data_IF_814030897070
#
_entry.id   IF_814030897070
#
_cell.length_a   1.000
_cell.length_b   1.000
_cell.length_c   1.000
_cell.angle_alpha   90.00
_cell.angle_beta   90.00
_cell.angle_gamma   90.00
#
_symmetry.space_group_name_H-M   'P 1'
#
loop_
_entity.id
_entity.type
_entity.pdbx_description
1 polymer ?
#
# COMPACT_ATOMS: atom_id res chain seq x y z
N UNK A 1 -84.39 -28.24 -59.37
CA UNK A 1 -84.42 -29.60 -59.74
C UNK A 1 -82.47 -29.31 -59.64
N UNK A 2 -81.82 -30.22 -59.56
CA UNK A 2 -80.37 -30.21 -59.58
C UNK A 2 -79.66 -30.13 -60.68
N UNK A 3 -78.95 -29.39 -61.21
CA UNK A 3 -78.02 -29.76 -62.49
C UNK A 3 -76.54 -29.67 -61.88
N UNK A 4 -76.00 -30.90 -61.40
CA UNK A 4 -74.40 -31.25 -60.99
C UNK A 4 -73.72 -30.84 -62.28
N UNK A 5 -72.89 -29.82 -61.70
CA UNK A 5 -71.57 -29.10 -62.62
C UNK A 5 -70.34 -30.28 -62.47
N UNK A 6 -70.00 -30.35 -63.97
CA UNK A 6 -68.45 -31.60 -63.83
C UNK A 6 -67.18 -31.22 -63.64
N UNK A 7 -66.51 -31.64 -63.07
CA UNK A 7 -65.19 -31.81 -62.39
C UNK A 7 -64.50 -31.28 -63.56
N UNK A 8 -63.79 -30.19 -63.74
CA UNK A 8 -62.29 -30.23 -64.26
C UNK A 8 -61.15 -30.96 -64.03
N UNK A 9 -60.82 -31.53 -64.55
CA UNK A 9 -59.57 -32.74 -64.74
C UNK A 9 -58.26 -31.24 -64.88
N UNK A 10 -57.14 -30.87 -64.32
CA UNK A 10 -56.37 -30.61 -64.22
C UNK A 10 -55.24 -30.99 -65.72
N UNK A 11 -55.33 -29.95 -66.69
CA UNK A 11 -54.63 -30.19 -68.05
C UNK A 11 -53.04 -30.82 -67.26
N UNK A 12 -52.70 -31.66 -68.07
CA UNK A 12 -51.34 -32.99 -67.94
C UNK A 12 -50.55 -31.53 -67.70
N UNK A 13 -50.45 -30.70 -68.31
CA UNK A 13 -49.76 -29.34 -68.96
C UNK A 13 -49.04 -29.29 -67.12
N UNK A 14 -50.05 -28.17 -66.43
CA UNK A 14 -50.42 -28.30 -65.11
C UNK A 14 -49.57 -29.32 -64.07
N UNK A 15 -49.63 -30.33 -64.27
CA UNK A 15 -49.04 -31.17 -62.83
C UNK A 15 -47.46 -31.13 -63.38
N UNK A 16 -47.23 -31.24 -64.70
CA UNK A 16 -45.44 -31.65 -65.37
C UNK A 16 -45.08 -30.24 -64.34
N UNK A 17 -45.37 -29.12 -64.79
CA UNK A 17 -45.52 -27.98 -64.07
C UNK A 17 -45.20 -27.34 -62.33
N UNK A 18 -46.32 -28.41 -62.54
CA UNK A 18 -46.32 -28.02 -60.65
C UNK A 18 -44.72 -29.64 -59.88
N UNK A 19 -44.84 -30.40 -60.69
CA UNK A 19 -43.52 -31.52 -60.27
C UNK A 19 -41.87 -30.95 -60.40
N UNK A 20 -42.46 -29.82 -61.52
CA UNK A 20 -40.71 -29.41 -62.15
C UNK A 20 -40.77 -28.17 -60.56
N UNK A 21 -42.04 -27.26 -60.38
CA UNK A 21 -41.24 -26.61 -59.47
C UNK A 21 -41.15 -27.55 -58.06
N UNK A 22 -42.05 -28.54 -57.71
CA UNK A 22 -41.58 -29.04 -56.16
C UNK A 22 -40.42 -29.55 -56.92
N UNK A 23 -39.40 -29.84 -57.45
CA UNK A 23 -38.16 -30.85 -57.53
C UNK A 23 -37.24 -29.37 -57.44
N UNK A 24 -37.49 -28.30 -58.21
CA UNK A 24 -36.88 -27.10 -57.93
C UNK A 24 -36.42 -26.51 -56.02
N UNK A 25 -38.23 -26.46 -55.56
CA UNK A 25 -38.49 -26.09 -54.08
C UNK A 25 -37.43 -27.20 -53.73
N UNK A 26 -37.51 -28.57 -53.40
CA UNK A 26 -36.56 -29.21 -53.03
C UNK A 26 -35.32 -29.07 -52.99
N UNK A 27 -34.42 -28.63 -54.09
CA UNK A 27 -33.46 -29.14 -54.37
C UNK A 27 -32.57 -27.34 -53.58
N UNK A 28 -33.35 -26.29 -53.76
CA UNK A 28 -33.46 -24.93 -52.95
C UNK A 28 -33.78 -25.65 -51.42
N UNK A 29 -34.64 -25.98 -50.68
CA UNK A 29 -34.33 -26.15 -49.67
C UNK A 29 -33.34 -27.19 -49.26
N UNK A 30 -32.62 -28.44 -50.08
CA UNK A 30 -31.92 -28.53 -49.27
C UNK A 30 -30.40 -28.25 -49.48
N UNK A 31 -30.46 -27.33 -50.73
CA UNK A 31 -29.26 -26.76 -51.27
C UNK A 31 -28.63 -25.59 -49.82
N UNK A 32 -29.76 -24.83 -49.26
CA UNK A 32 -30.29 -23.36 -48.34
C UNK A 32 -30.20 -24.43 -46.99
N UNK A 33 -29.97 -25.79 -46.72
CA UNK A 33 -29.80 -26.73 -45.44
C UNK A 33 -28.47 -26.96 -45.47
N UNK A 34 -27.26 -27.14 -46.42
CA UNK A 34 -26.25 -27.55 -46.80
C UNK A 34 -25.27 -26.13 -46.64
N UNK A 35 -26.06 -25.11 -47.16
CA UNK A 35 -25.03 -23.88 -46.94
C UNK A 35 -25.46 -23.14 -45.56
N UNK A 36 -26.12 -23.56 -45.07
CA UNK A 36 -26.34 -22.97 -43.28
C UNK A 36 -25.76 -23.92 -42.85
N UNK A 37 -25.72 -25.25 -42.63
CA UNK A 37 -24.98 -25.95 -41.84
C UNK A 37 -23.49 -25.88 -41.93
N UNK A 38 -23.17 -25.44 -43.25
CA UNK A 38 -21.64 -25.30 -43.81
C UNK A 38 -21.01 -23.77 -43.15
N UNK A 39 -22.12 -22.67 -43.49
CA UNK A 39 -21.42 -21.76 -42.92
C UNK A 39 -21.54 -21.51 -41.32
N UNK A 40 -22.54 -22.63 -40.12
CA UNK A 40 -22.37 -22.95 -39.11
C UNK A 40 -21.07 -23.19 -38.64
N UNK A 41 -20.84 -24.31 -39.42
CA UNK A 41 -19.47 -24.79 -39.22
C UNK A 41 -17.83 -24.36 -39.31
N UNK A 42 -18.14 -23.40 -40.05
CA UNK A 42 -17.18 -22.18 -40.64
C UNK A 42 -17.21 -21.65 -39.44
N UNK A 43 -18.38 -20.70 -39.33
CA UNK A 43 -18.27 -19.77 -38.32
C UNK A 43 -17.75 -20.56 -36.86
N UNK A 44 -18.13 -21.42 -36.40
CA UNK A 44 -17.74 -22.37 -34.96
C UNK A 44 -16.27 -22.43 -35.20
N UNK A 45 -15.69 -22.60 -36.13
CA UNK A 45 -14.61 -23.50 -36.85
C UNK A 45 -13.20 -21.79 -36.45
N UNK A 46 -14.35 -20.48 -36.74
CA UNK A 46 -13.40 -19.35 -37.26
C UNK A 46 -13.42 -18.32 -35.20
N UNK A 47 -14.56 -18.56 -34.63
CA UNK A 47 -14.61 -18.54 -33.01
C UNK A 47 -13.93 -19.41 -32.22
N UNK A 48 -13.49 -20.62 -32.81
CA UNK A 48 -12.83 -21.77 -31.98
C UNK A 48 -12.27 -21.05 -30.91
N UNK A 49 -11.06 -20.62 -31.75
CA UNK A 49 -9.55 -20.20 -31.09
C UNK A 49 -9.63 -18.99 -30.29
N UNK A 50 -10.86 -18.60 -30.00
CA UNK A 50 -11.01 -17.50 -29.28
C UNK A 50 -11.61 -18.07 -28.03
N UNK A 51 -12.37 -18.98 -27.93
CA UNK A 51 -13.50 -19.62 -27.04
C UNK A 51 -12.54 -20.46 -26.18
N UNK A 52 -11.01 -20.51 -26.69
CA UNK A 52 -10.27 -21.69 -25.50
C UNK A 52 -9.82 -21.08 -24.49
N UNK A 53 -10.37 -19.61 -24.00
CA UNK A 53 -10.00 -18.57 -23.06
C UNK A 53 -11.03 -18.17 -22.53
N UNK A 54 -11.67 -17.40 -21.63
CA UNK A 54 -12.92 -16.82 -20.67
C UNK A 54 -12.33 -15.20 -21.19
N UNK A 55 -11.16 -15.00 -21.89
CA UNK A 55 -10.63 -13.62 -22.30
C UNK A 55 -11.21 -13.42 -23.36
N UNK A 56 -11.64 -14.69 -24.13
CA UNK A 56 -11.91 -14.48 -25.94
C UNK A 56 -10.94 -14.18 -26.52
N UNK A 57 -9.58 -14.05 -26.05
CA UNK A 57 -8.59 -14.12 -26.67
C UNK A 57 -7.70 -14.50 -27.66
N UNK A 58 -7.61 -15.24 -28.41
CA UNK A 58 -7.13 -16.69 -29.62
C UNK A 58 -5.41 -16.46 -29.18
N UNK A 59 -4.91 -17.51 -28.74
CA UNK A 59 -3.74 -18.24 -28.49
C UNK A 59 -3.38 -17.32 -26.65
N UNK A 60 -4.08 -16.56 -26.54
CA UNK A 60 -3.79 -16.30 -24.90
C UNK A 60 -3.45 -17.68 -24.16
N UNK A 61 -2.39 -17.72 -23.28
CA UNK A 61 -1.99 -18.61 -22.51
C UNK A 61 -1.21 -17.88 -21.26
N UNK A 62 -0.79 -18.91 -20.47
CA UNK A 62 -0.45 -18.34 -19.17
C UNK A 62 0.70 -17.97 -19.09
N UNK A 63 1.76 -19.06 -19.41
CA UNK A 63 3.27 -18.92 -19.63
C UNK A 63 3.79 -18.56 -20.74
N UNK A 64 3.44 -17.98 -21.61
CA UNK A 64 3.36 -17.14 -22.62
C UNK A 64 2.80 -15.85 -22.50
N UNK A 65 1.60 -15.52 -23.02
CA UNK A 65 1.12 -13.79 -23.35
C UNK A 65 0.78 -13.57 -21.85
N UNK A 66 0.51 -14.26 -21.00
CA UNK A 66 -0.06 -13.44 -19.44
C UNK A 66 1.12 -12.97 -19.08
N UNK A 67 2.65 -14.03 -19.05
CA UNK A 67 3.38 -13.89 -18.09
C UNK A 67 4.39 -12.85 -18.46
N UNK A 68 4.27 -12.49 -20.39
CA UNK A 68 4.62 -11.59 -21.09
C UNK A 68 3.89 -10.13 -20.07
N UNK A 69 2.67 -9.87 -20.44
CA UNK A 69 2.11 -8.81 -20.08
C UNK A 69 2.22 -8.40 -18.41
N UNK A 70 2.42 -9.48 -17.50
CA UNK A 70 2.86 -9.23 -15.85
C UNK A 70 4.19 -8.86 -16.18
N UNK A 71 5.60 -8.92 -16.92
CA UNK A 71 6.33 -8.83 -16.80
C UNK A 71 6.44 -7.15 -17.30
N UNK A 72 6.47 -7.01 -18.81
CA UNK A 72 5.81 -5.27 -19.31
C UNK A 72 5.50 -4.54 -18.02
N UNK A 73 4.53 -4.81 -17.59
CA UNK A 73 3.68 -4.15 -16.31
C UNK A 73 4.35 -3.88 -15.18
N UNK A 74 5.45 -4.66 -14.93
CA UNK A 74 5.77 -4.96 -13.79
C UNK A 74 7.19 -3.95 -14.29
N UNK A 75 7.73 -3.98 -15.07
CA UNK A 75 8.75 -3.38 -15.45
C UNK A 75 8.28 -1.63 -15.71
N UNK A 76 6.87 -1.70 -16.12
CA UNK A 76 6.67 -0.30 -16.29
C UNK A 76 6.06 0.84 -14.66
N UNK A 77 6.29 -0.25 -13.37
CA UNK A 77 5.12 0.07 -12.28
C UNK A 77 6.91 0.09 -11.39
N UNK A 78 8.07 0.08 -12.07
CA UNK A 78 9.44 0.33 -11.65
C UNK A 78 9.72 1.75 -11.74
N UNK A 79 8.97 2.18 -13.03
CA UNK A 79 9.80 3.78 -13.54
C UNK A 79 8.70 4.60 -13.76
N UNK A 80 7.67 4.15 -13.38
CA UNK A 80 6.26 5.30 -13.64
C UNK A 80 4.87 4.58 -13.38
N UNK A 81 4.41 5.33 -12.32
CA UNK A 81 3.33 5.01 -11.26
C UNK A 81 1.71 5.10 -12.45
N UNK A 82 2.05 6.04 -13.11
CA UNK A 82 1.17 6.74 -14.26
C UNK A 82 1.26 6.80 -15.34
N UNK A 83 0.61 6.21 -16.85
CA UNK A 83 0.96 6.61 -17.93
C UNK A 83 0.37 5.32 -18.63
N UNK A 84 0.30 5.47 -19.83
CA UNK A 84 0.27 4.35 -21.10
C UNK A 84 1.40 3.71 -21.64
N UNK A 85 1.58 2.42 -21.46
CA UNK A 85 1.91 1.82 -21.45
C UNK A 85 2.12 1.08 -23.48
N UNK A 86 3.00 1.27 -24.24
CA UNK A 86 2.63 0.44 -25.67
C UNK A 86 3.50 -1.05 -25.13
N UNK A 87 2.68 -1.91 -25.47
CA UNK A 87 2.87 -3.11 -25.35
C UNK A 87 4.03 -3.84 -26.62
N UNK A 88 4.01 -3.05 -27.81
CA UNK A 88 4.23 -3.54 -29.20
C UNK A 88 5.48 -2.48 -29.30
N UNK A 89 6.03 -1.75 -28.01
CA UNK A 89 7.63 -1.31 -28.09
C UNK A 89 8.30 -1.64 -26.61
N UNK A 90 7.40 -2.51 -26.45
CA UNK A 90 7.98 -2.83 -24.92
C UNK A 90 8.66 -4.22 -25.08
N UNK A 91 10.26 -4.17 -24.46
CA UNK A 91 11.20 -5.44 -24.42
C UNK A 91 11.76 -5.63 -23.07
N UNK A 92 11.56 -7.19 -23.37
CA UNK A 92 11.73 -7.90 -21.72
C UNK A 92 12.77 -8.55 -22.58
N UNK A 93 13.89 -8.54 -21.72
CA UNK A 93 15.00 -10.00 -21.87
C UNK A 93 14.63 -10.99 -21.27
N UNK A 94 13.63 -12.11 -21.83
CA UNK A 94 13.14 -13.03 -21.25
C UNK A 94 12.50 -14.04 -22.43
N UNK A 95 12.92 -15.39 -22.14
CA UNK A 95 12.12 -16.24 -23.30
C UNK A 95 10.50 -16.66 -22.32
N UNK A 96 9.19 -17.08 -23.39
CA UNK A 96 8.14 -17.34 -22.43
C UNK A 96 7.81 -18.71 -23.21
N UNK A 97 8.69 -19.20 -24.14
CA UNK A 97 8.53 -20.57 -24.60
C UNK A 97 8.18 -21.69 -23.40
N UNK A 98 8.78 -21.48 -22.61
CA UNK A 98 8.93 -22.47 -21.31
C UNK A 98 7.30 -22.86 -20.76
N UNK A 99 7.24 -24.00 -20.89
CA UNK A 99 5.81 -24.94 -20.57
C UNK A 99 5.46 -24.56 -18.70
N UNK A 100 6.58 -24.16 -18.12
CA UNK A 100 5.92 -23.38 -16.89
C UNK A 100 5.87 -21.56 -16.67
N UNK A 101 4.84 -21.54 -16.26
CA UNK A 101 4.46 -19.79 -15.99
C UNK A 101 5.21 -19.08 -15.09
N UNK A 102 6.33 -18.27 -15.06
CA UNK A 102 6.86 -17.93 -14.06
C UNK A 102 6.96 -16.05 -14.29
N UNK A 103 6.85 -14.98 -13.43
CA UNK A 103 7.02 -13.87 -13.53
C UNK A 103 8.18 -13.54 -13.09
N UNK A 104 8.53 -12.06 -13.34
CA UNK A 104 10.14 -11.58 -12.21
C UNK A 104 9.41 -10.45 -11.63
N UNK A 105 9.89 -10.43 -10.20
CA UNK A 105 9.38 -9.40 -9.34
C UNK A 105 10.39 -9.28 -7.85
N UNK A 106 10.84 -8.28 -8.27
CA UNK A 106 11.61 -7.78 -7.27
C UNK A 106 11.33 -7.75 -6.20
N UNK A 107 12.65 -8.64 -4.97
CA UNK A 107 12.45 -8.77 -3.24
C UNK A 107 12.20 -7.44 -2.93
N UNK A 108 12.94 -6.31 -3.43
CA UNK A 108 12.79 -5.06 -2.97
C UNK A 108 11.74 -4.03 -3.10
N UNK A 109 11.32 -4.54 -4.28
CA UNK A 109 9.86 -3.71 -4.77
C UNK A 109 9.29 -3.28 -3.99
N UNK A 110 8.58 -3.97 -2.84
CA UNK A 110 7.53 -4.04 -1.97
C UNK A 110 8.33 -2.74 -1.02
N UNK A 111 9.37 -2.96 -0.91
CA UNK A 111 10.26 -2.10 0.27
C UNK A 111 10.64 -0.55 -0.51
N UNK A 112 10.90 -0.41 -1.64
CA UNK A 112 11.23 0.48 -2.25
C UNK A 112 9.35 1.12 -2.24
N UNK A 113 8.46 0.84 -2.86
CA UNK A 113 6.96 1.42 -2.80
C UNK A 113 7.07 2.05 -1.98
N UNK A 114 7.03 1.44 -0.37
CA UNK A 114 6.45 1.73 0.81
C UNK A 114 7.44 3.04 0.92
N UNK A 115 8.86 2.76 0.94
CA UNK A 115 9.78 3.99 1.64
C UNK A 115 10.08 5.19 0.77
N UNK A 116 10.22 5.06 -0.77
CA UNK A 116 10.61 6.05 -1.81
C UNK A 116 9.00 6.74 -2.65
N UNK A 117 8.15 5.95 -2.95
CA UNK A 117 7.19 6.16 -4.17
C UNK A 117 5.85 6.52 -3.33
N UNK A 118 5.75 6.10 -2.24
CA UNK A 118 3.76 6.04 -1.39
C UNK A 118 4.45 7.16 -0.15
N UNK A 119 5.46 8.27 -0.51
CA UNK A 119 5.67 9.22 0.52
C UNK A 119 4.77 11.06 0.79
N UNK A 120 4.04 10.80 -0.26
CA UNK A 120 3.53 12.09 -0.95
C UNK A 120 2.24 12.14 0.36
N UNK A 121 2.14 13.60 0.88
CA UNK A 121 1.17 14.16 2.03
C UNK A 121 -0.40 13.38 1.83
N UNK A 122 -0.91 13.45 0.89
CA UNK A 122 -1.82 13.17 0.47
C UNK A 122 -2.47 11.40 0.71
N UNK A 123 -1.29 10.86 0.25
CA UNK A 123 -1.18 9.58 0.63
C UNK A 123 -1.08 8.97 2.31
N UNK A 124 -0.28 9.80 2.72
CA UNK A 124 0.11 9.89 4.37
C UNK A 124 -1.55 9.72 4.73
N UNK A 125 -1.58 10.57 4.61
CA UNK A 125 -3.18 11.26 5.54
C UNK A 125 -4.22 10.69 5.41
N UNK A 126 -4.16 10.12 4.00
CA UNK A 126 -5.28 8.95 3.75
C UNK A 126 -5.26 7.61 4.52
N UNK A 127 -4.14 6.78 4.44
CA UNK A 127 -3.44 6.05 5.00
C UNK A 127 -3.27 5.87 6.93
N UNK A 128 -3.07 7.05 7.06
CA UNK A 128 -3.04 7.23 8.87
C UNK A 128 -4.21 7.56 9.37
N UNK A 129 -5.04 7.96 8.89
CA UNK A 129 -6.81 7.73 8.64
C UNK A 129 -7.73 6.50 8.70
N UNK A 130 -6.47 5.46 8.20
CA UNK A 130 -7.57 4.11 8.22
C UNK A 130 -6.47 3.49 9.38
N UNK A 131 -5.58 3.97 9.71
CA UNK A 131 -4.17 3.59 10.86
C UNK A 131 -5.24 2.75 11.92
N UNK A 132 -5.12 1.61 12.65
CA UNK A 132 -5.48 1.27 14.11
C UNK A 132 -4.49 2.39 15.15
N UNK A 133 -5.39 2.11 16.09
CA UNK A 133 -4.95 3.04 16.94
C UNK A 133 -3.52 1.90 17.98
N UNK A 134 -3.50 0.64 17.53
CA UNK A 134 -2.75 0.22 18.14
C UNK A 134 -1.52 -0.33 17.46
N UNK A 135 -2.02 0.31 16.24
CA UNK A 135 -0.69 0.16 14.83
C UNK A 135 0.18 1.78 14.95
N UNK A 136 -0.98 2.95 15.33
CA UNK A 136 0.12 4.21 15.30
C UNK A 136 1.66 4.64 16.53
N UNK A 137 1.72 3.68 17.05
CA UNK A 137 3.23 3.47 18.02
C UNK A 137 4.26 2.89 17.27
N UNK A 138 3.45 1.87 15.96
CA UNK A 138 4.61 0.88 15.69
C UNK A 138 5.44 1.05 14.43
N UNK A 139 4.88 2.25 13.73
CA UNK A 139 5.68 2.64 12.64
C UNK A 139 6.92 2.55 12.49
N UNK A 140 8.01 2.67 11.82
CA UNK A 140 9.18 2.84 11.66
C UNK A 140 9.79 4.60 11.83
N UNK A 141 9.31 5.33 12.75
CA UNK A 141 10.05 7.30 12.59
C UNK A 141 10.38 7.06 14.06
N UNK A 142 11.68 7.86 13.90
CA UNK A 142 12.24 8.57 14.85
C UNK A 142 11.95 9.82 15.32
N UNK A 143 10.57 10.20 16.16
CA UNK A 143 9.86 11.56 15.98
C UNK A 143 10.79 12.73 16.89
N UNK A 144 11.07 14.03 16.04
CA UNK A 144 11.95 14.75 16.24
C UNK A 144 11.21 15.78 16.97
N UNK A 145 9.53 16.21 17.15
CA UNK A 145 8.81 17.18 18.04
C UNK A 145 7.92 16.24 18.03
N UNK A 146 6.65 16.73 18.80
CA UNK A 146 5.60 16.70 19.72
C UNK A 146 4.81 16.90 18.27
N UNK A 147 4.70 19.01 17.59
CA UNK A 147 4.08 19.40 16.98
C UNK A 147 4.54 20.35 15.69
N UNK A 148 4.01 20.48 14.42
CA UNK A 148 4.78 20.89 13.52
C UNK A 148 5.39 22.41 14.07
N UNK A 149 5.11 22.66 14.85
CA UNK A 149 5.20 24.44 15.45
C UNK A 149 6.58 23.82 16.00
N UNK A 150 7.28 22.86 16.24
CA UNK A 150 8.73 22.60 17.05
C UNK A 150 8.62 22.83 18.52
N UNK A 151 7.39 23.49 18.88
CA UNK A 151 7.50 23.72 20.26
C UNK A 151 8.36 22.68 21.23
N UNK A 152 7.86 21.72 20.93
CA UNK A 152 8.39 20.33 22.14
C UNK A 152 9.22 19.37 21.33
N UNK A 153 10.35 19.22 21.58
CA UNK A 153 11.47 18.16 21.38
C UNK A 153 11.49 17.45 21.14
N UNK A 154 11.45 15.66 20.38
CA UNK A 154 11.26 14.55 20.98
C UNK A 154 12.75 13.61 20.83
N UNK A 155 12.98 14.21 20.33
CA UNK A 155 14.70 13.78 19.66
C UNK A 155 15.63 13.12 20.80
N UNK A 156 16.47 11.81 20.89
CA UNK A 156 16.82 11.25 22.18
C UNK A 156 18.38 12.04 22.40
N UNK A 157 18.65 12.46 21.47
CA UNK A 157 19.98 13.03 21.95
C UNK A 157 19.92 14.54 21.26
N UNK A 158 21.37 15.48 21.64
CA UNK A 158 21.99 16.63 20.93
C UNK A 158 21.73 16.20 19.33
N UNK A 159 22.71 15.71 18.97
CA UNK A 159 23.24 15.08 17.85
C UNK A 159 22.08 14.77 16.78
N UNK A 160 20.96 14.15 17.69
CA UNK A 160 19.66 13.76 16.69
C UNK A 160 18.95 15.23 16.49
N UNK A 161 18.59 15.80 17.55
CA UNK A 161 17.77 17.10 17.53
C UNK A 161 18.70 18.17 15.92
N UNK A 162 19.94 17.77 16.05
CA UNK A 162 20.47 18.72 15.45
C UNK A 162 20.71 18.12 13.91
N UNK A 163 20.13 17.23 13.53
CA UNK A 163 19.69 16.46 12.29
C UNK A 163 18.31 16.95 11.70
N UNK A 164 17.86 16.29 12.87
CA UNK A 164 16.28 16.83 12.90
C UNK A 164 16.16 17.93 12.16
N UNK A 165 16.52 19.08 12.88
CA UNK A 165 16.42 20.58 11.89
C UNK A 165 17.63 20.57 11.02
N UNK A 166 18.04 20.01 10.44
CA UNK A 166 19.25 20.16 9.30
C UNK A 166 18.36 19.75 8.07
N UNK A 167 17.62 18.11 8.21
CA UNK A 167 17.23 16.90 7.23
C UNK A 167 15.93 16.87 7.38
N UNK A 168 15.14 16.70 8.07
CA UNK A 168 13.77 16.57 8.09
C UNK A 168 12.46 17.63 8.12
N UNK A 169 12.58 18.48 8.56
CA UNK A 169 12.18 19.68 8.99
C UNK A 169 10.86 19.45 8.17
N UNK A 170 11.07 19.30 6.84
CA UNK A 170 10.02 18.92 5.90
C UNK A 170 9.17 17.50 5.72
N UNK A 171 9.63 16.50 6.33
CA UNK A 171 9.03 15.44 6.75
C UNK A 171 8.31 14.70 7.31
N UNK A 172 6.87 14.87 7.23
CA UNK A 172 5.97 14.73 8.17
C UNK A 172 5.99 13.59 9.11
N UNK A 173 6.79 11.87 9.15
CA UNK A 173 6.73 10.87 9.53
C UNK A 173 7.80 11.55 10.72
N UNK A 174 8.72 12.88 10.98
CA UNK A 174 9.57 13.14 12.30
C UNK A 174 8.23 13.84 13.42
N UNK A 175 7.14 13.98 12.97
CA UNK A 175 6.03 14.79 13.66
C UNK A 175 4.92 14.29 14.46
N UNK A 176 4.99 13.74 15.60
CA UNK A 176 3.94 13.03 16.31
C UNK A 176 2.80 13.59 16.41
N UNK A 177 2.45 15.09 15.83
CA UNK A 177 1.01 15.56 15.48
C UNK A 177 0.86 14.83 14.23
N UNK A 178 1.42 14.42 13.46
CA UNK A 178 1.01 14.30 11.95
C UNK A 178 -0.26 12.68 12.05
N UNK A 179 0.64 12.02 12.72
CA UNK A 179 -0.04 10.80 13.37
C UNK A 179 -1.10 10.85 14.34
N UNK A 180 -1.20 11.88 15.38
CA UNK A 180 -2.23 11.90 16.25
C UNK A 180 -3.64 12.36 15.82
N UNK A 181 -3.43 13.75 15.17
CA UNK A 181 -4.24 14.20 14.35
C UNK A 181 -5.05 13.59 13.73
N UNK A 182 -4.93 12.44 12.81
CA UNK A 182 -5.09 11.65 11.79
C UNK A 182 -5.34 10.06 12.30
N UNK A 183 -5.63 9.72 13.67
CA UNK A 183 -5.56 8.31 14.28
C UNK A 183 -6.88 9.02 14.87
N UNK A 184 -8.06 7.84 15.22
CA UNK A 184 -9.33 7.69 16.15
C UNK A 184 -8.27 8.08 17.59
N UNK A 185 -9.01 9.39 17.94
CA UNK A 185 -8.21 9.98 19.86
C UNK A 185 -8.75 8.87 20.51
N UNK A 186 -9.90 8.46 20.59
CA UNK A 186 -10.57 7.82 21.99
C UNK A 186 -10.20 5.98 21.65
N UNK A 187 -9.93 5.85 20.65
CA UNK A 187 -9.34 4.32 20.09
C UNK A 187 -8.26 4.46 20.87
N UNK A 188 -7.29 5.27 20.59
CA UNK A 188 -5.84 5.51 20.70
C UNK A 188 -5.49 6.00 22.37
N UNK A 189 -6.17 6.71 23.18
CA UNK A 189 -6.20 6.89 24.75
C UNK A 189 -6.94 5.73 25.12
N UNK A 190 -7.85 4.83 25.00
CA UNK A 190 -7.84 3.92 25.31
C UNK A 190 -6.88 2.81 25.69
N UNK A 191 -6.16 2.44 24.53
CA UNK A 191 -5.30 1.92 24.33
C UNK A 191 -3.93 2.41 25.12
N UNK A 192 -3.29 3.61 24.98
CA UNK A 192 -1.98 3.81 24.99
C UNK A 192 -2.25 5.31 26.38
N UNK A 193 -3.36 6.16 26.48
CA UNK A 193 -3.65 6.82 27.32
C UNK A 193 -4.23 6.58 28.86
N UNK A 194 -4.63 7.30 29.28
CA UNK A 194 -4.92 7.51 30.78
C UNK A 194 -4.11 7.22 32.07
N UNK A 195 -4.81 7.51 32.90
CA UNK A 195 -3.72 7.39 34.25
C UNK A 195 -2.76 6.15 34.40
N UNK A 196 -1.30 6.89 34.45
CA UNK A 196 -0.40 6.24 34.44
C UNK A 196 0.38 5.28 33.26
N UNK A 197 -0.84 5.38 31.88
CA UNK A 197 -0.35 4.47 30.72
C UNK A 197 0.76 5.56 30.12
N UNK A 198 1.06 4.35 28.91
CA UNK A 198 2.46 5.23 28.24
C UNK A 198 2.63 6.48 27.24
N UNK A 199 1.72 6.61 26.98
CA UNK A 199 1.43 7.91 25.98
C UNK A 199 1.41 9.03 27.21
N UNK A 200 0.08 8.75 28.32
CA UNK A 200 -0.20 9.88 28.96
C UNK A 200 1.42 10.44 30.29
N UNK A 201 2.02 9.49 30.47
CA UNK A 201 3.72 9.28 31.46
C UNK A 201 4.66 9.93 30.26
N UNK A 202 4.66 9.20 29.06
CA UNK A 202 6.02 9.83 28.02
C UNK A 202 5.65 11.56 27.46
N UNK A 203 4.32 11.54 27.07
CA UNK A 203 4.07 12.34 26.37
C UNK A 203 3.22 14.21 27.22
N UNK A 204 1.99 13.14 27.64
CA UNK A 204 0.67 14.08 27.83
C UNK A 204 1.32 15.23 29.14
N UNK A 205 1.73 14.27 30.20
CA UNK A 205 1.94 14.74 31.39
C UNK A 205 2.79 15.86 31.16
N UNK A 206 3.64 15.36 30.21
CA UNK A 206 4.59 17.33 29.93
C UNK A 206 4.10 18.17 29.37
N UNK A 207 2.80 17.98 28.51
CA UNK A 207 2.24 18.71 27.69
C UNK A 207 1.37 19.23 28.38
N UNK A 208 0.44 19.04 29.61
CA UNK A 208 -0.27 19.45 30.63
C UNK A 208 0.93 20.69 31.74
N UNK A 209 2.39 20.45 31.80
CA UNK A 209 2.83 21.77 32.20
C UNK A 209 2.41 22.93 31.42
N UNK A 210 2.18 23.28 30.46
CA UNK A 210 1.60 24.49 29.79
C UNK A 210 0.13 24.28 29.77
N UNK A 211 0.24 26.15 29.16
CA UNK A 211 -0.84 26.37 28.39
C UNK A 211 -1.40 25.86 27.30
N UNK A 212 0.15 26.10 26.58
CA UNK A 212 0.53 25.77 24.84
C UNK A 212 0.01 23.96 24.99
N UNK A 213 0.28 23.53 25.95
CA UNK A 213 0.31 22.03 25.34
C UNK A 213 -1.42 21.34 25.62
N UNK A 214 -1.66 21.84 26.55
CA UNK A 214 -3.12 21.51 27.05
C UNK A 214 -4.04 21.94 25.87
N UNK A 215 -3.53 23.42 24.82
CA UNK A 215 -4.50 23.56 24.14
C UNK A 215 -4.15 22.67 23.27
N UNK A 216 -2.75 22.32 22.46
CA UNK A 216 -2.58 21.03 21.44
C UNK A 216 -3.38 20.28 21.77
N UNK A 217 -2.83 19.68 22.87
CA UNK A 217 -3.74 18.24 22.96
C UNK A 217 -5.42 18.61 22.96
N UNK A 218 -5.90 19.55 23.29
CA UNK A 218 -7.39 19.62 22.66
C UNK A 218 -7.52 20.20 20.98
N UNK A 219 -7.00 20.72 20.94
CA UNK A 219 -7.15 21.12 18.69
C UNK A 219 -6.88 19.70 18.13
N UNK A 220 -5.80 18.87 19.03
CA UNK A 220 -4.66 17.42 17.97
C UNK A 220 -6.06 16.24 18.67
N UNK A 221 -6.88 16.17 19.42
CA UNK A 221 -7.75 15.13 19.83
C UNK A 221 -9.37 15.02 19.07
N UNK A 222 -9.22 16.33 18.29
CA UNK A 222 -10.74 16.06 17.36
C UNK A 222 -10.18 16.39 16.04
N UNK A 223 -9.21 16.57 15.64
CA UNK A 223 -8.97 17.03 14.35
C UNK A 223 -9.18 15.85 13.18
N UNK A 224 -9.23 14.84 13.65
CA UNK A 224 -9.64 13.26 12.68
C UNK A 224 -11.32 13.89 12.55
N UNK A 225 -11.83 14.47 13.71
CA UNK A 225 -12.95 14.13 13.46
C UNK A 225 -13.77 15.79 12.91
N UNK A 226 -13.16 16.47 12.70
CA UNK A 226 -13.09 18.07 12.33
C UNK A 226 -12.63 18.06 10.94
N UNK A 227 -12.11 17.57 10.90
CA UNK A 227 -10.90 17.32 9.27
C UNK A 227 -11.67 16.90 8.06
N UNK A 228 -11.59 17.54 6.69
CA UNK A 228 -11.52 16.56 5.36
C UNK A 228 -9.94 16.36 5.32
N UNK A 229 -9.94 15.21 4.17
CA UNK A 229 -8.43 14.84 4.09
C UNK A 229 -7.90 16.04 3.44
N UNK A 230 -8.36 16.81 3.13
CA UNK A 230 -8.52 17.85 2.11
C UNK A 230 -7.44 19.04 2.68
N UNK A 231 -8.15 19.22 4.35
CA UNK A 231 -8.02 20.43 5.02
C UNK A 231 -6.62 20.11 5.45
N UNK A 232 -6.81 18.76 6.23
CA UNK A 232 -5.49 18.04 6.82
C UNK A 232 -4.40 18.30 5.95
N UNK A 233 -3.93 17.65 4.92
CA UNK A 233 -3.34 18.10 3.67
C UNK A 233 -2.53 19.64 3.77
N UNK A 234 -4.00 20.37 3.42
CA UNK A 234 -3.63 21.52 3.61
C UNK A 234 -3.13 22.43 5.20
N UNK A 235 -3.36 21.57 6.14
CA UNK A 235 -2.93 21.79 7.28
C UNK A 235 -1.13 21.15 7.43
N UNK A 236 -0.84 20.84 7.16
CA UNK A 236 0.47 20.19 6.95
C UNK A 236 1.31 20.97 5.87
N UNK A 237 1.03 21.44 4.55
CA UNK A 237 1.52 22.48 4.21
C UNK A 237 1.60 23.97 4.79
N UNK A 238 0.99 24.37 5.63
CA UNK A 238 1.46 25.42 6.41
C UNK A 238 2.43 25.29 7.08
N UNK A 239 3.11 24.56 7.43
CA UNK A 239 4.69 24.04 8.52
C UNK A 239 5.66 23.45 7.43
N UNK A 240 5.14 23.77 5.89
CA UNK A 240 6.15 23.33 5.20
C UNK A 240 6.50 21.81 5.06
N UNK A 241 5.57 20.88 5.52
CA UNK A 241 5.52 19.15 5.41
C UNK A 241 5.20 18.82 4.01
N UNK A 242 6.05 18.44 3.17
CA UNK A 242 6.01 17.79 1.88
C UNK A 242 5.93 16.86 1.65
N UNK A 243 6.85 15.78 2.68
CA UNK A 243 6.36 14.32 2.30
C UNK A 243 6.31 13.75 3.93
N UNK A 244 6.01 12.44 3.32
CA UNK A 244 5.85 11.92 4.63
C UNK A 244 6.82 10.47 4.72
N UNK A 245 7.45 10.28 5.27
CA UNK A 245 8.77 9.07 4.58
C UNK A 245 9.31 8.27 5.86
N UNK A 246 9.02 6.72 5.95
CA UNK A 246 9.27 6.60 7.45
C UNK A 246 10.77 5.72 6.82
N UNK A 247 11.18 5.51 8.26
CA UNK A 247 12.96 4.64 7.97
C UNK A 247 12.42 3.34 8.06
N UNK A 248 13.58 2.65 7.41
CA UNK A 248 14.05 0.99 7.31
C UNK A 248 13.81 0.30 8.06
N UNK A 249 13.57 -0.93 8.34
CA UNK A 249 13.53 -1.75 9.39
C UNK A 249 13.62 -3.56 8.25
N UNK A 250 14.15 -3.98 9.64
CA UNK A 250 13.56 -5.50 9.51
C UNK A 250 12.90 -6.38 10.35
N UNK A 251 12.03 -5.46 11.06
CA UNK A 251 11.15 -5.76 11.75
C UNK A 251 10.09 -6.45 11.42
N UNK A 252 9.17 -5.55 10.20
CA UNK A 252 8.25 -6.35 9.41
C UNK A 252 8.47 -6.04 8.19
N UNK A 253 8.41 -6.28 7.22
CA UNK A 253 8.37 -6.44 5.59
C UNK A 253 6.81 -5.69 5.55
N UNK A 254 6.85 -5.00 4.11
CA UNK A 254 5.92 -4.62 3.68
C UNK A 254 5.48 -5.86 2.97
N UNK A 255 3.98 -5.49 2.66
CA UNK A 255 3.40 -6.63 1.86
C UNK A 255 2.64 -5.55 0.62
N UNK A 256 3.17 -6.60 -0.41
CA UNK A 256 2.42 -5.79 -1.83
C UNK A 256 1.26 -6.48 -2.27
N UNK A 257 0.00 -6.02 -3.09
CA UNK A 257 -0.96 -6.22 -3.78
C UNK A 257 -1.44 -5.82 -5.07
N UNK A 258 -0.78 -5.95 -6.18
CA UNK A 258 -0.85 -5.36 -7.37
C UNK A 258 -1.72 -6.28 -8.50
N UNK A 259 -2.60 -5.80 -9.00
CA UNK A 259 -3.70 -6.37 -10.00
C UNK A 259 -3.97 -5.51 -11.59
N UNK A 260 -4.26 -6.48 -12.46
CA UNK A 260 -4.32 -5.75 -13.87
C UNK A 260 -5.68 -5.98 -14.05
N UNK A 261 -6.38 -4.82 -15.10
CA UNK A 261 -7.65 -5.62 -15.63
C UNK A 261 -7.49 -5.61 -17.19
N UNK A 262 -7.54 -6.69 -17.67
CA UNK A 262 -7.60 -7.30 -18.55
C UNK A 262 -9.23 -6.80 -19.36
N UNK A 263 -9.22 -5.76 -20.77
CA UNK A 263 -10.28 -6.11 -20.82
C UNK A 263 -10.21 -6.36 -22.37
N UNK A 264 -11.30 -7.01 -22.96
CA UNK A 264 -11.37 -7.82 -24.43
C UNK A 264 -12.40 -6.96 -25.16
N UNK A 265 -12.12 -7.19 -26.33
CA UNK A 265 -12.86 -6.72 -27.39
C UNK A 265 -14.53 -6.47 -27.36
N UNK A 266 -15.23 -6.97 -25.90
CA UNK A 266 -16.77 -7.42 -26.22
C UNK A 266 -16.79 -6.27 -24.63
N UNK A 267 -15.49 -5.74 -24.30
CA UNK A 267 -15.84 -4.82 -23.18
C UNK A 267 -16.15 -5.83 -21.50
N UNK A 268 -15.91 -6.99 -21.92
CA UNK A 268 -15.47 -8.07 -20.37
C UNK A 268 -14.51 -8.03 -19.68
N UNK A 269 -14.21 -7.55 -18.57
CA UNK A 269 -13.47 -7.08 -17.91
C UNK A 269 -12.67 -8.62 -16.78
N UNK A 270 -11.54 -9.12 -16.77
CA UNK A 270 -11.26 -9.84 -15.88
C UNK A 270 -9.64 -9.06 -15.21
N UNK A 271 -9.96 -9.52 -13.78
CA UNK A 271 -8.74 -8.87 -12.96
C UNK A 271 -7.37 -9.99 -12.82
N UNK A 272 -6.23 -9.81 -13.43
CA UNK A 272 -5.58 -10.68 -13.19
C UNK A 272 -4.06 -9.85 -12.22
N UNK A 273 -3.65 -10.76 -11.20
CA UNK A 273 -2.78 -10.69 -9.95
C UNK A 273 -1.11 -10.29 -10.88
N UNK A 274 -0.80 -9.55 -10.61
CA UNK A 274 0.74 -8.98 -10.89
C UNK A 274 1.73 -9.56 -9.72
N UNK A 275 1.26 -9.18 -8.67
CA UNK A 275 2.30 -9.62 -7.59
C UNK A 275 1.44 -9.57 -6.49
N UNK A 276 1.69 -10.44 -5.27
CA UNK A 276 0.99 -10.88 -4.11
C UNK A 276 1.90 -11.15 -3.07
N UNK A 277 2.21 -10.41 -2.48
CA UNK A 277 3.23 -10.46 -1.10
C UNK A 277 3.17 -9.94 0.03
N UNK A 278 2.52 -11.32 0.92
CA UNK A 278 2.17 -10.90 2.22
C UNK A 278 3.04 -10.37 3.25
N UNK A 279 2.83 -9.31 4.45
CA UNK A 279 3.24 -8.96 4.98
C UNK A 279 4.05 -10.08 5.85
N UNK A 280 5.55 -9.67 5.97
CA UNK A 280 6.16 -10.53 6.61
C UNK A 280 6.70 -9.94 8.13
N UNK A 281 7.38 -10.70 8.86
CA UNK A 281 8.06 -10.55 10.07
C UNK A 281 9.59 -10.91 10.20
N UNK A 282 10.00 -9.97 10.48
CA UNK A 282 11.38 -10.52 9.96
C UNK A 282 12.24 -10.41 11.60
N UNK A 283 13.74 -10.94 11.45
CA UNK A 283 14.21 -10.77 12.69
C UNK A 283 14.48 -9.88 13.54
N UNK A 284 14.10 -8.21 13.40
CA UNK A 284 14.40 -7.33 13.76
C UNK A 284 15.95 -6.76 14.14
N UNK A 285 16.91 -7.17 13.54
CA UNK A 285 18.08 -7.18 13.98
C UNK A 285 18.50 -5.49 13.83
N UNK A 286 17.57 -4.96 13.12
CA UNK A 286 17.73 -3.73 13.07
C UNK A 286 17.47 -2.51 14.53
N UNK A 287 16.89 -3.59 15.27
CA UNK A 287 16.44 -2.84 16.79
C UNK A 287 17.35 -1.52 17.33
N UNK A 288 18.81 -2.22 17.21
CA UNK A 288 20.03 -2.06 17.30
C UNK A 288 20.46 -0.64 17.06
N UNK A 289 19.85 -0.17 15.95
CA UNK A 289 19.57 1.48 15.30
C UNK A 289 18.61 2.10 15.81
N UNK A 290 17.42 1.46 15.75
CA UNK A 290 16.23 1.87 16.32
C UNK A 290 14.86 1.31 16.55
N UNK A 291 14.34 1.31 17.96
CA UNK A 291 13.69 0.22 18.40
C UNK A 291 12.04 0.93 18.53
N UNK A 292 11.71 1.86 17.41
CA UNK A 292 10.22 2.30 17.79
C UNK A 292 9.87 3.09 18.63
N UNK A 293 8.93 4.41 18.65
CA UNK A 293 8.28 4.65 19.32
C UNK A 293 7.71 4.11 20.39
N UNK A 294 6.74 3.12 20.21
CA UNK A 294 6.42 1.78 21.28
C UNK A 294 7.32 1.27 22.32
N UNK A 295 8.29 1.27 22.02
CA UNK A 295 9.72 0.85 23.37
C UNK A 295 9.89 2.33 23.95
N UNK A 296 9.98 3.65 22.79
CA UNK A 296 10.55 5.00 23.45
C UNK A 296 9.32 4.83 25.16
N UNK A 297 7.90 4.97 24.83
CA UNK A 297 6.96 5.48 25.90
C UNK A 297 6.69 3.90 26.82
N UNK A 298 7.21 2.92 26.26
CA UNK A 298 7.14 1.83 27.27
C UNK A 298 8.12 2.37 28.14
N UNK A 299 9.45 2.67 27.74
CA UNK A 299 10.52 3.40 29.07
C UNK A 299 10.62 4.34 29.71
N UNK A 300 9.55 5.02 29.12
CA UNK A 300 8.99 6.22 30.00
C UNK A 300 7.95 5.78 30.93
N UNK A 301 7.13 5.10 30.82
CA UNK A 301 6.04 4.61 31.56
C UNK A 301 7.02 3.98 32.89
N UNK A 302 7.89 2.95 32.86
CA UNK A 302 8.30 2.12 33.72
C UNK A 302 9.67 2.87 34.36
N UNK A 303 10.03 3.91 34.04
CA UNK A 303 10.71 4.82 34.65
C UNK A 303 10.26 6.16 35.32
N UNK A 304 8.85 6.02 35.29
CA UNK A 304 8.00 7.59 34.99
C UNK A 304 8.88 8.91 34.30
N UNK A 305 9.36 8.89 33.29
CA UNK A 305 9.87 9.80 32.79
C UNK A 305 9.01 10.93 31.14
N UNK A 306 9.76 11.87 31.06
CA UNK A 306 8.47 12.00 30.00
C UNK A 306 9.92 11.95 28.81
N UNK A 307 9.56 11.59 27.27
CA UNK A 307 10.19 12.23 26.28
C UNK A 307 10.14 13.38 25.79
N UNK A 308 9.70 14.67 26.68
CA UNK A 308 9.36 15.77 25.26
C UNK A 308 10.68 16.51 26.89
N UNK A 309 11.91 17.16 25.96
CA UNK A 309 12.78 17.92 26.39
C UNK A 309 12.80 18.92 27.49
N UNK A 310 11.67 19.65 26.98
CA UNK A 310 11.35 20.73 27.74
C UNK A 310 10.17 20.70 29.14
N UNK A 311 10.02 19.31 29.52
CA UNK A 311 9.29 18.57 30.47
C UNK A 311 10.19 18.50 31.60
N UNK A 312 9.59 18.97 32.74
CA UNK A 312 10.53 19.09 34.29
C UNK A 312 11.01 17.87 34.22
N UNK A 313 10.62 16.46 34.23
CA UNK A 313 10.64 15.45 33.99
C UNK A 313 11.89 14.64 33.01
N UNK A 314 11.73 15.27 32.31
CA UNK A 314 12.38 14.69 30.57
C UNK A 314 13.41 14.10 31.23
N UNK A 315 13.54 12.83 30.54
CA UNK A 315 14.39 11.14 30.88
C UNK A 315 15.89 11.51 30.62
N UNK A 316 16.41 12.52 30.33
CA UNK A 316 17.79 13.26 29.83
C UNK A 316 18.35 14.12 30.90
N UNK A 317 17.43 14.78 31.87
CA UNK A 317 17.75 14.95 33.30
C UNK A 317 17.71 14.09 34.68
N UNK A 318 18.96 14.71 35.25
CA UNK A 318 19.15 14.23 36.75
C UNK A 318 18.57 15.12 37.73
N UNK A 319 16.61 14.51 38.00
CA UNK A 319 15.94 14.94 39.01
C UNK A 319 16.22 14.62 40.39
N UNK A 320 16.76 13.39 40.74
CA UNK A 320 17.22 13.41 42.05
C UNK A 320 17.95 12.00 42.51
N UNK A 321 18.70 11.56 43.14
CA UNK A 321 19.24 10.55 43.97
C UNK A 321 18.09 9.30 43.23
N UNK A 322 17.47 9.26 43.82
CA UNK A 322 16.15 8.25 43.24
C UNK A 322 16.03 7.87 41.73
N UNK A 323 15.84 9.09 40.79
CA UNK A 323 15.23 9.14 40.21
C UNK A 323 16.19 10.10 38.97
N UNK A 324 17.97 8.83 38.40
CA UNK A 324 18.75 9.75 38.15
C UNK A 324 18.52 9.66 35.99
N UNK A 325 19.25 9.85 35.62
CA UNK A 325 19.46 10.46 34.02
C UNK A 325 19.07 8.60 33.58
N UNK A 326 17.94 8.45 32.13
CA UNK A 326 17.82 7.40 31.51
C UNK A 326 18.77 6.97 30.87
N UNK A 327 19.53 6.22 30.53
CA UNK A 327 20.17 5.95 29.45
C UNK A 327 19.38 4.84 28.69
N UNK A 328 19.09 5.30 27.44
CA UNK A 328 18.18 4.42 26.24
C UNK A 328 18.85 3.49 26.06
N UNK A 329 20.63 3.57 25.76
CA UNK A 329 21.09 2.58 25.27
C UNK A 329 21.47 1.29 26.29
N UNK A 330 21.48 1.83 27.55
CA UNK A 330 21.69 0.83 28.74
C UNK A 330 20.47 -0.20 28.97
N UNK A 331 19.10 0.97 28.95
CA UNK A 331 17.91 0.37 28.93
C UNK A 331 17.48 -0.79 27.98
N UNK A 332 17.99 -0.50 26.89
CA UNK A 332 18.11 -1.71 25.71
C UNK A 332 19.16 -2.84 25.53
N UNK A 333 19.71 -2.89 26.71
CA UNK A 333 20.84 -3.72 27.20
C UNK A 333 21.55 -3.57 25.66
N UNK A 334 22.05 -2.55 25.10
CA UNK A 334 23.02 -2.32 23.85
C UNK A 334 24.59 -2.04 25.58
N UNK A 335 24.18 -1.24 25.85
CA UNK A 335 25.47 -0.66 26.90
C UNK A 335 25.07 -1.21 28.57
N UNK A 336 26.90 -0.81 29.06
CA UNK A 336 26.35 -1.16 30.50
C UNK A 336 25.25 -0.12 31.52
N UNK A 337 24.96 -0.61 32.45
CA UNK A 337 24.09 0.22 32.90
C UNK A 337 24.93 1.42 33.30
N UNK A 338 25.85 2.25 33.80
CA UNK A 338 27.33 2.77 33.23
C UNK A 338 27.20 3.64 32.33
N UNK A 339 26.64 3.25 31.46
CA UNK A 339 26.32 4.01 29.56
C UNK A 339 27.40 3.48 28.78
N UNK A 340 28.64 2.67 29.35
CA UNK A 340 29.82 2.23 28.84
C UNK A 340 29.27 1.37 27.64
N UNK A 341 29.36 1.11 26.30
CA UNK A 341 29.72 0.13 25.33
C UNK A 341 30.86 -0.71 25.13
N UNK A 342 30.73 -1.97 24.85
CA UNK A 342 32.03 -2.89 24.82
C UNK A 342 31.75 -3.40 22.81
N UNK A 343 32.97 -3.98 23.01
CA UNK A 343 32.99 -4.54 21.38
C UNK A 343 32.39 -3.88 19.82
N UNK A 344 31.33 -4.92 19.26
CA UNK A 344 31.23 -4.27 18.07
C UNK A 344 30.45 -3.31 18.75
N UNK A 345 29.32 -3.27 19.81
CA UNK A 345 28.29 -2.55 20.05
C UNK A 345 29.13 -0.80 20.19
N UNK A 346 29.99 -0.09 20.76
CA UNK A 346 30.88 0.36 21.03
C UNK A 346 31.11 1.09 19.50
N UNK A 347 31.54 0.07 18.34
CA UNK A 347 32.43 1.12 17.40
C UNK A 347 30.89 0.96 16.35
N UNK A 348 29.75 0.32 16.52
CA UNK A 348 28.66 1.27 15.81
C UNK A 348 28.31 2.25 16.75
N UNK A 349 27.89 2.29 17.72
CA UNK A 349 28.03 3.95 19.24
C UNK A 349 29.05 4.79 18.54
N UNK A 350 30.19 4.51 18.30
CA UNK A 350 30.70 5.77 17.83
C UNK A 350 30.71 6.05 16.29
N UNK A 351 30.70 5.44 15.25
CA UNK A 351 30.56 5.29 14.07
C UNK A 351 29.35 5.67 13.39
N UNK A 352 28.13 4.93 13.86
CA UNK A 352 26.64 5.56 13.24
C UNK A 352 26.11 6.25 14.39
N UNK A 353 26.37 6.19 15.67
CA UNK A 353 25.80 6.62 16.07
C UNK A 353 24.56 6.27 16.93
N UNK A 354 24.54 6.33 18.24
CA UNK A 354 23.12 5.88 19.02
C UNK A 354 21.64 5.87 18.50
N UNK A 355 20.58 5.51 18.27
CA UNK A 355 19.66 6.13 17.47
C UNK A 355 19.98 6.47 16.40
N UNK A 356 20.64 6.03 15.35
CA UNK A 356 21.01 6.36 14.07
C UNK A 356 21.58 8.08 14.29
N UNK A 357 22.68 8.40 15.44
CA UNK A 357 22.19 10.10 15.57
C UNK A 357 23.58 10.37 14.90
N UNK A 358 24.42 9.69 14.45
CA UNK A 358 25.81 10.19 13.62
C UNK A 358 25.90 10.27 11.90
N UNK A 359 24.55 9.74 10.83
CA UNK A 359 25.07 9.45 9.57
C UNK A 359 23.37 10.51 9.61
#
# INVERSE_FOLDING_TARGET
>A
MSSVRPATTPNGAQVVQGQRWRRVEVVLGFSYLYASVASGLWYLSLLAPSLENDLWWPGYNLSGTQSFLIDIINTALMTATTGAVDIFEAQIAKSYDAPVAYTSVYETYALRAILNDCVSVPYAVSNLRTLSASWSTRMMTQYCWVDYGRRWELAHTVARAKRCTTRYGENGAVFLEAVLRNVDWEAFIAIWGGPGNKFTIAIQSGLEETAAGKEWLATTSTAKLTTSTIQEVAYWALFNVTYFQLQWSNKRGPGIGESMILRNALGLEQVVVLKQTPVTTGPWTSMSMYWRFLNDIYMMQTFNRSLIRQASNFFGHNVSIAVPVVNLEAAQGLCSATGNCSGQINLFHDSVGHFSASI
#
